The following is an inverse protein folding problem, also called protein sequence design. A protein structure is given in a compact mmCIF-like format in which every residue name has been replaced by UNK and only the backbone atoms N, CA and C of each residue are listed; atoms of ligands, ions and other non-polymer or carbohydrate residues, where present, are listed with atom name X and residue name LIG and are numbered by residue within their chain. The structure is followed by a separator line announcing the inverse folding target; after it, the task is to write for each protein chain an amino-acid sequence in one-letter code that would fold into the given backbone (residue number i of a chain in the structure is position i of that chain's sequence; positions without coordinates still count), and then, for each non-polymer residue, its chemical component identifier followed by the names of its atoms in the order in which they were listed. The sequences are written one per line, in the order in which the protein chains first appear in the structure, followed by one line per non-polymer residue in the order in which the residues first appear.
data_IF_618947075656
#
_entry.id   IF_618947075656
#
_cell.length_a   1.000
_cell.length_b   1.000
_cell.length_c   1.000
_cell.angle_alpha   90.00
_cell.angle_beta   90.00
_cell.angle_gamma   90.00
#
_symmetry.space_group_name_H-M   'P 1'
#
loop_
_entity.id
_entity.type
_entity.pdbx_description
1 polymer ?
#
# COMPACT_ATOMS: atom_id res chain seq x y z
N UNK A 1 17.49 -9.79 -4.92
CA UNK A 1 16.47 -9.29 -5.35
C UNK A 1 15.35 -9.09 -4.61
N UNK A 2 14.82 -8.10 -4.29
CA UNK A 2 13.76 -7.92 -3.39
C UNK A 2 12.33 -9.02 -3.50
N UNK A 3 11.95 -9.15 -2.75
CA UNK A 3 10.75 -10.37 -3.70
C UNK A 3 9.29 -9.73 -3.21
N UNK A 4 8.55 -9.54 -3.50
CA UNK A 4 7.07 -8.99 -3.34
C UNK A 4 6.56 -10.74 -2.50
N UNK A 5 5.82 -10.78 -1.69
CA UNK A 5 4.86 -11.40 -0.73
C UNK A 5 3.43 -11.48 -0.93
N UNK A 6 2.47 -12.32 -0.86
CA UNK A 6 0.88 -12.04 -0.82
C UNK A 6 0.47 -11.56 0.04
N UNK A 7 1.01 -11.60 1.53
CA UNK A 7 0.91 -10.33 2.31
C UNK A 7 0.59 -9.34 1.93
N UNK A 8 1.80 -8.40 1.32
CA UNK A 8 1.99 -7.06 0.92
C UNK A 8 1.05 -6.69 -0.56
N UNK A 9 0.54 -7.85 -1.19
CA UNK A 9 -0.06 -7.21 -2.23
C UNK A 9 -1.93 -7.07 -1.71
N UNK A 10 -2.08 -8.24 -0.86
CA UNK A 10 -3.32 -7.98 0.38
C UNK A 10 -3.20 -6.23 1.01
N UNK A 11 -2.47 -6.60 1.25
CA UNK A 11 -1.98 -5.05 2.26
C UNK A 11 -2.44 -4.04 1.31
N UNK A 12 -1.52 -3.71 -0.42
CA UNK A 12 -1.64 -3.00 -1.05
C UNK A 12 -3.30 -3.25 -1.58
N UNK A 13 -3.79 -4.03 -2.35
CA UNK A 13 -5.39 -4.09 -2.16
C UNK A 13 -6.51 -3.32 -1.21
N UNK A 14 -6.03 -3.58 0.14
CA UNK A 14 -6.67 -3.22 1.06
C UNK A 14 -6.41 -1.19 0.91
N UNK A 15 -5.17 -1.40 1.17
CA UNK A 15 -5.00 0.28 1.57
C UNK A 15 -5.70 0.62 -0.18
N UNK A 16 -5.69 0.50 -1.14
CA UNK A 16 -5.87 1.01 -2.80
C UNK A 16 -7.96 0.97 -2.81
N UNK A 17 -8.43 0.04 -2.12
CA UNK A 17 -9.88 0.10 -1.87
C UNK A 17 -10.21 1.33 -0.87
N UNK A 18 -10.00 1.41 0.22
CA UNK A 18 -9.74 2.29 1.39
C UNK A 18 -9.55 3.75 0.99
N UNK A 19 -8.44 4.08 0.08
CA UNK A 19 -7.50 4.79 0.10
C UNK A 19 -7.14 5.66 1.08
N UNK A 20 -7.15 5.03 2.31
CA UNK A 20 -6.22 5.30 3.68
C UNK A 20 -5.57 4.12 4.33
N UNK A 21 -4.49 4.48 4.69
CA UNK A 21 -3.53 3.29 5.53
C UNK A 21 -4.21 3.02 7.08
N UNK A 22 -4.96 3.97 7.79
CA UNK A 22 -5.66 3.67 8.87
C UNK A 22 -6.42 2.78 8.62
N UNK A 23 -7.64 3.08 7.70
CA UNK A 23 -8.48 2.22 7.79
C UNK A 23 -8.24 0.92 7.15
N UNK A 24 -7.00 0.46 6.23
CA UNK A 24 -6.54 -1.06 6.20
C UNK A 24 -6.08 -1.74 7.04
N UNK A 25 -5.13 -0.63 8.24
CA UNK A 25 -5.21 -1.42 9.13
C UNK A 25 -6.21 -1.87 10.11
N UNK A 26 -7.05 -0.92 10.18
CA UNK A 26 -8.56 -1.28 10.88
C UNK A 26 -8.77 -2.81 10.39
N UNK A 27 -9.17 -2.86 9.08
CA UNK A 27 -9.33 -3.60 8.62
C UNK A 27 -8.71 -5.07 8.31
N UNK A 28 -7.56 -5.17 8.46
CA UNK A 28 -6.53 -6.14 8.21
C UNK A 28 -6.50 -6.34 9.71
N UNK A 29 -6.53 -5.85 11.07
CA UNK A 29 -6.87 -6.20 12.72
C UNK A 29 -4.50 -6.03 12.87
N UNK A 30 -4.47 -5.08 11.82
CA UNK A 30 -2.69 -4.87 12.34
C UNK A 30 -2.54 -2.86 12.75
N UNK A 31 -1.40 -2.47 12.85
CA UNK A 31 -0.97 -1.39 12.86
C UNK A 31 -0.66 -0.41 11.52
N UNK A 32 -1.32 0.62 11.63
CA UNK A 32 -1.06 1.47 10.81
C UNK A 32 0.71 1.59 10.13
N UNK A 33 1.29 1.58 11.02
CA UNK A 33 2.94 1.67 11.20
C UNK A 33 3.43 0.15 10.04
N UNK A 34 2.57 -0.75 10.28
CA UNK A 34 2.73 -1.91 9.75
C UNK A 34 2.59 -2.16 8.34
N UNK A 35 1.23 -1.23 8.22
CA UNK A 35 0.48 -1.63 6.83
C UNK A 35 1.60 -0.41 6.12
N UNK A 36 1.90 0.95 6.64
CA UNK A 36 2.89 1.31 5.49
C UNK A 36 4.73 0.98 5.30
N UNK A 37 5.07 0.21 6.20
CA UNK A 37 5.94 -0.63 6.08
C UNK A 37 5.95 -1.47 4.93
N UNK A 38 5.05 -2.24 4.70
CA UNK A 38 4.08 -3.54 3.89
C UNK A 38 4.33 -3.22 2.48
N UNK A 39 3.89 -1.58 2.43
CA UNK A 39 3.38 -1.22 1.15
C UNK A 39 4.72 -0.63 0.78
N UNK A 40 5.49 0.09 1.22
CA UNK A 40 6.77 0.21 1.27
C UNK A 40 8.16 -0.47 0.51
N UNK A 41 7.74 -1.78 1.16
CA UNK A 41 8.69 -2.66 0.88
C UNK A 41 7.93 -3.23 -0.18
N UNK A 42 6.81 -3.47 -0.54
CA UNK A 42 6.39 -3.83 -2.32
C UNK A 42 6.76 -2.57 -2.87
N UNK A 43 6.22 -1.28 -2.49
CA UNK A 43 6.98 -0.45 -4.01
C UNK A 43 8.26 -0.45 -4.28
N UNK A 44 9.31 -1.21 -3.35
CA UNK A 44 10.48 -1.22 -3.44
C UNK A 44 11.02 -2.30 -4.63
N UNK A 45 10.44 -3.98 -4.15
CA UNK A 45 10.74 -4.34 -5.00
C UNK A 45 9.56 -4.53 -6.41
N UNK A 46 8.42 -3.69 -6.75
CA UNK A 46 8.10 -3.05 -7.64
C UNK A 46 9.04 -2.15 -8.45
N UNK A 47 10.12 -1.46 -7.69
CA UNK A 47 10.42 -0.09 -7.98
C UNK A 47 10.07 1.38 -8.48
N UNK A 48 8.87 0.75 -8.78
CA UNK A 48 7.79 2.47 -8.78
C UNK A 48 7.11 2.64 -7.77
N UNK A 49 7.03 3.83 -7.39
CA UNK A 49 5.80 4.49 -6.76
C UNK A 49 4.18 3.69 -6.71
N UNK A 50 3.23 3.43 -5.56
CA UNK A 50 2.49 2.87 -6.05
C UNK A 50 1.18 3.62 -5.66
N UNK A 51 1.24 4.21 -5.01
CA UNK A 51 0.63 5.26 -4.45
C UNK A 51 1.06 6.84 -4.18
N UNK A 52 0.30 7.75 -4.35
CA UNK A 52 0.83 9.43 -4.21
C UNK A 52 -0.42 9.67 -3.44
N UNK A 53 0.19 11.10 -2.55
CA UNK A 53 -0.88 11.87 -1.79
C UNK A 53 -0.94 12.94 -2.43
N UNK A 54 -2.14 13.43 -2.70
CA UNK A 54 -2.48 15.32 -3.40
C UNK A 54 -3.17 15.59 -1.90
N UNK A 55 -2.73 16.77 -1.42
CA UNK A 55 -2.82 17.40 -0.32
C UNK A 55 -3.19 16.34 0.20
N UNK A 56 -4.27 15.66 1.18
CA UNK A 56 -4.88 14.65 2.42
C UNK A 56 -5.39 13.40 1.96
N UNK A 57 -5.88 13.60 0.36
CA UNK A 57 -5.79 12.46 0.01
C UNK A 57 -5.13 11.12 -0.98
N UNK A 58 -4.95 10.03 -0.53
CA UNK A 58 -4.32 9.39 -1.20
C UNK A 58 -4.93 8.66 -2.42
N UNK A 59 -4.36 8.67 -3.73
CA UNK A 59 -4.34 8.44 -4.75
C UNK A 59 -3.79 6.79 -5.19
N UNK A 60 -4.00 6.16 -6.00
CA UNK A 60 -3.16 5.08 -6.66
C UNK A 60 -2.59 5.59 -7.95
N UNK A 61 -0.91 5.91 -8.23
CA UNK A 61 -0.26 6.22 -9.31
C UNK A 61 -0.55 5.18 -10.33
N UNK A 62 -0.51 5.28 -11.73
CA UNK A 62 -0.53 4.54 -12.96
C UNK A 62 -0.10 3.30 -13.09
N UNK A 63 1.28 3.00 -12.04
CA UNK A 63 1.58 1.55 -11.47
C UNK A 63 0.88 1.06 -10.63
N UNK A 64 -0.05 1.65 -10.20
CA UNK A 64 -0.36 0.94 -9.00
C UNK A 64 -1.94 0.54 -9.61
N UNK A 65 -2.26 1.28 -10.62
CA UNK A 65 -3.21 0.94 -11.32
C UNK A 65 -3.38 -0.33 -12.28
N UNK A 66 -2.45 -0.66 -12.49
CA UNK A 66 -1.70 -1.64 -13.89
C UNK A 66 -1.87 -2.81 -13.28
#
# INVERSE_FOLDING_TARGET
MIQATLHQLKVFETVARHGSFTRAAEELYITQPTVSSQVKQLTKAVGLPLFEQIGKTLYLTDAGKE
#
